data_IF_111485293929
#
_entry.id   IF_111485293929
#
_cell.length_a   1.000
_cell.length_b   1.000
_cell.length_c   1.000
_cell.angle_alpha   90.00
_cell.angle_beta   90.00
_cell.angle_gamma   90.00
#
_symmetry.space_group_name_H-M   'P 1'
#
loop_
_entity.id
_entity.type
_entity.pdbx_description
1 polymer ?
#
# COMPACT_ATOMS: atom_id res chain seq x y z
N UNK A 1 35.40 -15.05 -3.22
CA UNK A 1 34.07 -14.67 -2.68
C UNK A 1 33.88 -13.71 -3.63
N UNK A 2 34.24 -12.64 -4.13
CA UNK A 2 34.42 -12.09 -5.54
C UNK A 2 33.30 -12.24 -6.81
N UNK A 3 34.33 -13.71 -7.16
CA UNK A 3 33.02 -14.33 -8.24
C UNK A 3 31.87 -15.37 -7.47
N UNK A 4 31.59 -15.25 -6.45
CA UNK A 4 30.28 -15.61 -6.02
C UNK A 4 29.17 -14.16 -5.89
N UNK A 5 29.87 -13.10 -5.22
CA UNK A 5 29.16 -12.39 -5.27
C UNK A 5 28.99 -11.35 -6.84
N UNK A 6 29.41 -11.60 -7.49
CA UNK A 6 29.06 -11.01 -9.26
C UNK A 6 28.58 -12.12 -9.61
N UNK A 7 28.64 -13.28 -9.44
CA UNK A 7 27.64 -14.43 -10.33
C UNK A 7 26.51 -14.37 -9.79
N UNK A 8 26.17 -13.19 -8.57
CA UNK A 8 24.67 -13.74 -7.66
C UNK A 8 24.18 -12.24 -8.08
N UNK A 9 25.06 -10.97 -8.59
CA UNK A 9 23.97 -9.68 -8.73
C UNK A 9 24.46 -10.17 -10.33
N UNK A 10 24.72 -10.99 -11.36
CA UNK A 10 24.66 -11.20 -12.46
C UNK A 10 23.39 -12.14 -12.64
N UNK A 11 23.11 -13.17 -12.05
CA UNK A 11 21.78 -13.72 -11.86
C UNK A 11 20.61 -12.73 -11.48
N UNK A 12 20.85 -12.03 -10.43
CA UNK A 12 19.96 -10.67 -9.79
C UNK A 12 19.11 -10.35 -11.09
N UNK A 13 20.60 -9.52 -11.44
CA UNK A 13 20.17 -8.63 -12.95
C UNK A 13 19.06 -8.98 -14.27
N UNK A 14 19.68 -10.54 -14.53
CA UNK A 14 18.91 -11.25 -15.53
C UNK A 14 17.41 -11.50 -15.38
N UNK A 15 17.27 -10.79 -14.27
CA UNK A 15 15.64 -11.38 -13.98
C UNK A 15 15.20 -9.55 -14.99
N UNK A 16 15.71 -8.42 -14.79
CA UNK A 16 15.46 -7.28 -14.72
C UNK A 16 14.58 -7.17 -15.97
N UNK A 17 15.00 -7.24 -17.18
CA UNK A 17 14.70 -7.63 -18.44
C UNK A 17 13.35 -8.11 -18.54
N UNK A 18 13.23 -9.44 -18.22
CA UNK A 18 12.18 -10.59 -18.61
C UNK A 18 10.86 -9.47 -17.64
N UNK A 19 11.18 -9.12 -16.65
CA UNK A 19 10.61 -8.27 -15.66
C UNK A 19 9.73 -7.40 -16.17
N UNK A 20 10.27 -6.07 -16.88
CA UNK A 20 10.21 -5.08 -17.42
C UNK A 20 9.22 -5.10 -18.50
N UNK A 21 9.38 -6.01 -19.15
CA UNK A 21 8.56 -6.52 -20.45
C UNK A 21 7.76 -7.17 -20.00
N UNK A 22 7.54 -8.25 -18.77
CA UNK A 22 6.57 -8.57 -18.42
C UNK A 22 5.08 -7.43 -17.71
N UNK A 23 6.01 -6.35 -17.10
CA UNK A 23 5.37 -5.55 -16.37
C UNK A 23 4.44 -4.30 -17.50
N UNK A 24 5.47 -4.50 -18.75
CA UNK A 24 4.68 -3.25 -19.96
C UNK A 24 3.72 -4.31 -20.69
N UNK A 25 3.98 -5.15 -20.59
CA UNK A 25 2.95 -6.34 -21.73
C UNK A 25 1.48 -6.53 -20.80
N UNK A 26 2.08 -6.50 -19.58
CA UNK A 26 0.82 -6.42 -18.56
C UNK A 26 -0.55 -5.36 -18.05
N UNK A 27 0.57 -4.35 -18.66
CA UNK A 27 0.07 -2.88 -18.56
C UNK A 27 -0.50 -2.54 -20.11
N UNK A 28 0.06 -3.15 -20.89
CA UNK A 28 -1.21 -2.72 -22.21
C UNK A 28 -2.16 -4.25 -22.13
N UNK A 29 -2.36 -5.19 -21.79
CA UNK A 29 -3.42 -5.63 -21.81
C UNK A 29 -4.51 -4.98 -20.92
N UNK A 30 -3.73 -4.42 -19.61
CA UNK A 30 -4.78 -3.83 -18.85
C UNK A 30 -5.14 -2.46 -19.11
N UNK A 31 -5.09 -1.82 -19.99
CA UNK A 31 -5.86 -0.88 -20.83
C UNK A 31 -7.02 -1.46 -21.16
N UNK A 32 -7.39 -2.46 -21.81
CA UNK A 32 -8.39 -3.11 -21.96
C UNK A 32 -9.12 -3.98 -20.85
N UNK A 33 -8.88 -3.33 -19.11
CA UNK A 33 -9.56 -4.05 -18.40
C UNK A 33 -10.76 -3.37 -17.96
N UNK A 34 -10.93 -2.18 -18.07
CA UNK A 34 -11.93 -0.92 -17.99
C UNK A 34 -12.27 -0.83 -16.47
N UNK A 35 -11.16 -0.98 -15.36
CA UNK A 35 -11.30 -0.74 -14.23
C UNK A 35 -9.99 -0.18 -13.69
N UNK A 36 -9.59 0.44 -12.57
CA UNK A 36 -8.22 1.25 -11.91
C UNK A 36 -7.65 0.23 -11.33
N UNK A 37 -6.35 0.58 -11.30
CA UNK A 37 -5.17 -0.31 -11.18
C UNK A 37 -4.76 0.17 -10.82
N UNK A 38 -3.10 -0.14 -10.13
CA UNK A 38 -1.87 -0.05 -9.80
C UNK A 38 -1.11 -0.87 -10.20
N UNK A 39 -0.19 -0.93 -10.95
CA UNK A 39 1.04 -1.78 -10.83
C UNK A 39 2.35 -1.21 -10.73
N UNK A 40 2.81 -2.12 -10.16
CA UNK A 40 4.64 -1.65 -9.92
C UNK A 40 5.55 -2.99 -9.57
N UNK A 41 6.48 -3.08 -10.46
CA UNK A 41 7.70 -4.30 -10.34
C UNK A 41 8.63 -3.56 -9.15
N UNK A 42 9.07 -4.85 -9.00
CA UNK A 42 10.46 -4.81 -7.46
C UNK A 42 11.06 -6.22 -7.75
N UNK A 43 12.08 -5.40 -7.76
CA UNK A 43 13.74 -6.62 -7.85
C UNK A 43 14.03 -7.06 -5.94
N UNK A 44 13.86 -8.16 -5.75
CA UNK A 44 13.62 -8.82 -4.58
C UNK A 44 15.61 -8.80 -4.16
N UNK A 45 15.28 -7.87 -2.79
CA UNK A 45 17.11 -7.53 -2.36
C UNK A 45 17.79 -8.46 -2.21
N UNK A 46 18.76 -8.01 -2.00
CA UNK A 46 19.93 -9.25 -1.94
C UNK A 46 20.24 -9.90 -0.21
N UNK A 47 19.58 -9.36 0.69
CA UNK A 47 19.52 -9.50 1.97
C UNK A 47 18.34 -10.45 1.85
N UNK A 48 17.01 -10.23 1.59
CA UNK A 48 16.30 -11.23 1.58
C UNK A 48 15.73 -12.28 0.54
N UNK A 49 16.88 -12.06 -0.49
CA UNK A 49 17.39 -13.21 -0.96
C UNK A 49 18.32 -14.45 -0.29
N UNK A 50 19.25 -14.08 0.57
CA UNK A 50 20.02 -14.81 1.13
C UNK A 50 19.31 -15.47 2.51
N UNK A 51 18.54 -14.37 3.14
CA UNK A 51 17.82 -14.99 4.10
C UNK A 51 16.51 -16.44 3.61
N UNK A 52 16.22 -16.50 2.64
CA UNK A 52 15.61 -17.14 1.85
C UNK A 52 16.16 -18.90 1.52
N UNK A 53 17.46 -18.37 1.44
CA UNK A 53 18.43 -19.18 0.48
C UNK A 53 18.48 -20.17 2.19
N UNK A 54 18.96 -19.18 2.71
CA UNK A 54 19.19 -19.93 4.18
C UNK A 54 18.28 -20.53 5.12
N UNK A 55 17.03 -20.21 4.98
CA UNK A 55 15.92 -20.63 5.27
C UNK A 55 15.28 -21.77 4.77
N UNK A 56 15.19 -21.83 3.17
CA UNK A 56 14.32 -23.06 2.67
C UNK A 56 16.14 -24.07 2.08
N UNK A 57 17.49 -24.15 2.25
CA UNK A 57 18.23 -24.86 1.91
C UNK A 57 18.07 -25.25 0.34
N UNK A 58 17.64 -24.49 -0.63
CA UNK A 58 17.45 -24.43 -1.96
C UNK A 58 18.61 -23.34 -2.30
N UNK A 59 19.32 -23.99 -4.26
CA UNK A 59 19.73 -23.58 -4.79
C UNK A 59 18.94 -21.74 -5.14
N UNK A 60 19.91 -20.64 -5.67
CA UNK A 60 19.52 -19.72 -6.30
C UNK A 60 18.63 -19.74 -7.67
N UNK A 61 18.97 -20.77 -8.17
CA UNK A 61 18.25 -20.72 -9.39
C UNK A 61 16.91 -21.58 -9.00
N UNK A 62 16.28 -21.90 -8.13
CA UNK A 62 15.57 -22.50 -8.02
C UNK A 62 14.63 -21.48 -7.13
N UNK A 63 15.15 -20.49 -6.66
CA UNK A 63 14.35 -19.16 -6.28
C UNK A 63 13.10 -18.57 -7.54
N UNK A 64 11.59 -18.36 -7.05
CA UNK A 64 10.55 -17.90 -7.91
C UNK A 64 10.44 -16.70 -7.86
N UNK A 65 11.12 -15.92 -6.94
CA UNK A 65 10.34 -14.67 -6.44
C UNK A 65 11.50 -13.51 -6.61
N UNK A 66 12.70 -13.63 -7.38
CA UNK A 66 13.87 -12.40 -7.90
C UNK A 66 13.18 -11.36 -8.32
N UNK A 67 12.25 -11.59 -9.16
CA UNK A 67 11.78 -10.36 -10.22
C UNK A 67 10.11 -10.69 -9.65
N UNK A 68 9.40 -9.22 -8.83
CA UNK A 68 8.31 -9.28 -8.62
C UNK A 68 7.52 -8.51 -9.20
N UNK A 69 6.34 -8.79 -9.39
CA UNK A 69 5.26 -7.48 -9.84
C UNK A 69 4.27 -7.61 -8.95
N UNK A 70 3.46 -6.37 -9.21
CA UNK A 70 2.46 -6.55 -8.25
C UNK A 70 1.26 -5.25 -8.97
N UNK A 71 0.03 -6.27 -9.06
CA UNK A 71 -1.15 -5.20 -9.03
C UNK A 71 -1.95 -5.24 -8.12
N UNK A 72 -2.45 -4.48 -7.49
CA UNK A 72 -3.59 -3.60 -6.82
C UNK A 72 -4.77 -3.19 -7.83
N UNK A 73 -6.05 -4.09 -7.49
CA UNK A 73 -7.56 -3.31 -7.46
C UNK A 73 -8.32 -2.92 -6.20
N UNK A 74 -9.15 -2.15 -6.72
CA UNK A 74 -10.00 -1.53 -5.91
C UNK A 74 -10.78 -2.44 -4.43
N UNK A 75 -11.42 -3.85 -4.81
CA UNK A 75 -11.77 -4.65 -4.10
C UNK A 75 -11.58 -6.05 -4.76
N UNK A 76 -11.91 -7.14 -4.03
CA UNK A 76 -11.77 -8.52 -3.87
C UNK A 76 -12.32 -9.36 -5.18
N UNK A 77 -13.51 -8.37 -4.85
CA UNK A 77 -14.25 -9.07 -6.64
C UNK A 77 -13.86 -8.84 -8.03
N UNK A 78 -13.07 -7.70 -8.08
CA UNK A 78 -12.16 -6.77 -9.61
C UNK A 78 -10.63 -7.77 -9.13
N UNK A 79 -10.11 -8.37 -8.34
CA UNK A 79 -9.11 -9.32 -7.69
C UNK A 79 -9.92 -10.83 -8.97
N UNK A 80 -10.85 -11.29 -8.43
CA UNK A 80 -11.47 -12.52 -9.23
C UNK A 80 -11.29 -12.39 -10.65
N UNK A 81 -11.84 -11.25 -11.13
CA UNK A 81 -12.65 -11.07 -12.33
C UNK A 81 -10.97 -10.49 -13.33
N UNK A 82 -9.65 -10.13 -12.84
CA UNK A 82 -8.35 -9.63 -13.36
C UNK A 82 -7.76 -11.04 -12.99
N UNK A 83 -7.84 -11.81 -12.04
CA UNK A 83 -7.33 -13.21 -12.64
C UNK A 83 -7.86 -13.79 -13.38
N UNK A 84 -8.95 -14.25 -13.97
CA UNK A 84 -9.58 -14.74 -15.19
C UNK A 84 -9.06 -14.06 -16.56
N UNK A 85 -9.24 -12.77 -16.61
CA UNK A 85 -8.53 -11.60 -17.71
C UNK A 85 -7.37 -11.87 -17.92
N UNK A 86 -6.21 -12.24 -17.01
CA UNK A 86 -4.95 -12.44 -16.74
C UNK A 86 -4.57 -14.25 -17.43
N UNK A 87 -5.28 -14.72 -16.93
CA UNK A 87 -5.30 -16.24 -17.72
C UNK A 87 -5.80 -16.61 -18.90
N UNK A 88 -6.64 -15.67 -19.42
CA UNK A 88 -7.47 -15.71 -20.52
C UNK A 88 -6.01 -15.04 -21.53
N UNK A 89 -5.61 -14.26 -21.43
CA UNK A 89 -4.72 -13.27 -22.14
C UNK A 89 -3.68 -14.22 -21.82
N UNK A 90 -2.60 -14.69 -21.05
CA UNK A 90 -1.58 -15.08 -21.09
C UNK A 90 -1.48 -16.71 -21.79
N UNK A 91 -2.97 -17.14 -21.89
CA UNK A 91 -3.11 -18.36 -22.75
C UNK A 91 -2.96 -18.16 -24.28
N UNK A 92 -3.01 -17.13 -24.23
CA UNK A 92 -2.87 -16.36 -26.20
C UNK A 92 -1.38 -16.06 -26.02
N UNK A 93 -0.70 -16.16 -24.99
CA UNK A 93 0.48 -14.94 -25.31
C UNK A 93 2.11 -16.26 -25.68
N UNK A 94 2.52 -16.37 -26.82
CA UNK A 94 3.72 -17.63 -26.38
C UNK A 94 5.04 -17.12 -25.76
N UNK A 95 5.55 -16.22 -25.30
CA UNK A 95 6.49 -15.54 -24.33
C UNK A 95 6.47 -15.78 -23.23
N UNK A 96 5.30 -16.05 -22.86
CA UNK A 96 4.65 -15.55 -21.65
C UNK A 96 3.79 -16.98 -20.82
N UNK A 97 4.67 -17.78 -20.15
CA UNK A 97 4.08 -19.20 -19.44
C UNK A 97 3.37 -18.85 -18.07
N UNK A 98 2.12 -19.06 -17.88
CA UNK A 98 1.97 -19.51 -16.58
C UNK A 98 2.04 -20.60 -16.41
N UNK A 99 2.51 -20.72 -15.14
CA UNK A 99 3.23 -22.37 -14.47
C UNK A 99 2.67 -22.37 -13.40
N UNK A 100 2.09 -21.79 -12.58
CA UNK A 100 1.37 -22.23 -11.27
C UNK A 100 0.61 -20.60 -11.13
N UNK A 101 -0.82 -20.79 -10.48
CA UNK A 101 -1.77 -20.26 -9.55
C UNK A 101 -2.22 -20.45 -8.12
N UNK A 102 -1.74 -19.31 -6.91
CA UNK A 102 -1.93 -19.92 -6.23
C UNK A 102 -2.98 -19.03 -5.17
N UNK A 103 -4.01 -19.09 -4.53
CA UNK A 103 -4.86 -18.22 -3.99
C UNK A 103 -4.54 -18.59 -2.57
N UNK A 104 -4.25 -17.28 -1.94
CA UNK A 104 -4.15 -17.37 -0.39
C UNK A 104 -5.30 -16.65 0.52
N UNK A 105 -6.10 -16.11 -0.36
CA UNK A 105 -7.09 -14.94 0.07
C UNK A 105 -8.28 -15.86 1.38
N UNK A 106 -8.28 -16.95 1.02
CA UNK A 106 -9.57 -18.33 1.26
C UNK A 106 -9.23 -18.24 2.95
N UNK A 107 -7.87 -19.01 3.60
CA UNK A 107 -7.34 -19.25 4.69
C UNK A 107 -6.03 -18.32 5.09
N UNK A 108 -5.56 -17.70 4.01
CA UNK A 108 -4.46 -16.78 4.44
C UNK A 108 -2.83 -17.67 4.19
N UNK A 109 -1.96 -17.75 4.01
CA UNK A 109 -1.00 -17.84 3.96
C UNK A 109 0.01 -19.15 4.72
N UNK A 110 -0.35 -18.40 5.96
CA UNK A 110 0.50 -19.47 7.13
C UNK A 110 -0.41 -18.49 8.59
N UNK A 111 -0.01 -18.14 9.48
CA UNK A 111 -0.05 -17.72 10.97
C UNK A 111 -0.21 -16.12 10.48
N UNK A 112 0.42 -15.61 9.73
CA UNK A 112 0.88 -14.40 10.24
C UNK A 112 -0.73 -13.04 9.15
N UNK A 113 -1.60 -14.06 8.40
CA UNK A 113 -2.52 -13.97 7.77
C UNK A 113 -2.93 -13.44 6.20
N UNK A 114 -1.47 -13.71 5.91
CA UNK A 114 -1.17 -13.18 4.56
C UNK A 114 -2.14 -13.38 3.45
N UNK A 115 -2.71 -12.41 2.75
CA UNK A 115 -3.34 -12.71 1.31
C UNK A 115 -2.97 -11.88 -0.08
N UNK A 116 -3.16 -12.61 -0.64
CA UNK A 116 -3.29 -12.23 -2.11
C UNK A 116 -3.28 -13.72 -3.26
N UNK A 117 -3.79 -13.38 -4.55
CA UNK A 117 -3.37 -14.63 -5.38
C UNK A 117 -2.11 -14.12 -6.18
N UNK A 118 -1.43 -15.60 -5.92
CA UNK A 118 -0.13 -15.18 -6.94
C UNK A 118 0.15 -16.43 -8.13
N UNK A 119 0.42 -15.64 -9.01
CA UNK A 119 0.76 -16.17 -10.75
C UNK A 119 2.25 -16.44 -10.45
N UNK A 120 2.84 -17.65 -10.29
CA UNK A 120 4.03 -17.75 -11.07
C UNK A 120 4.19 -17.97 -12.86
N UNK A 121 4.84 -17.03 -13.17
CA UNK A 121 5.52 -16.62 -14.53
C UNK A 121 6.45 -16.88 -15.30
N UNK A 122 6.82 -17.24 -16.20
CA UNK A 122 7.64 -17.59 -16.64
C UNK A 122 8.08 -16.91 -18.06
N UNK A 123 9.21 -16.32 -18.21
CA UNK A 123 9.62 -15.48 -19.51
C UNK A 123 11.19 -15.68 -19.82
N UNK A 124 11.57 -15.59 -20.74
CA UNK A 124 12.99 -15.66 -21.26
C UNK A 124 14.17 -17.22 -20.07
N UNK A 125 13.42 -17.92 -19.71
CA UNK A 125 13.92 -18.82 -18.92
C UNK A 125 14.35 -18.27 -17.53
N UNK A 126 13.45 -16.93 -17.05
CA UNK A 126 13.59 -16.26 -15.48
C UNK A 126 11.83 -16.36 -15.37
N UNK A 127 11.88 -17.40 -14.09
CA UNK A 127 10.56 -17.39 -13.01
C UNK A 127 9.88 -15.56 -12.41
N UNK A 128 8.97 -15.68 -12.48
CA UNK A 128 8.65 -14.02 -12.15
C UNK A 128 7.08 -14.16 -11.16
N UNK A 129 7.39 -13.32 -10.16
CA UNK A 129 6.14 -13.73 -9.26
C UNK A 129 5.16 -12.37 -9.50
N UNK A 130 3.84 -12.40 -10.07
CA UNK A 130 2.94 -11.40 -10.05
C UNK A 130 2.29 -12.16 -8.97
N UNK A 131 2.05 -10.83 -8.44
CA UNK A 131 1.07 -10.49 -6.44
C UNK A 131 -0.44 -9.78 -7.44
N UNK A 132 -1.31 -10.64 -7.03
CA UNK A 132 -2.20 -9.85 -7.21
C UNK A 132 -3.83 -9.48 -5.93
N UNK A 133 -3.83 -8.04 -5.56
CA UNK A 133 -4.22 -7.83 -4.69
C UNK A 133 -5.77 -7.09 -4.44
N UNK A 134 -6.23 -6.86 -3.43
CA UNK A 134 -7.50 -5.87 -3.57
C UNK A 134 -6.29 -4.40 -2.42
N UNK A 135 -7.41 -3.70 -1.96
CA UNK A 135 -6.96 -2.22 -1.78
C UNK A 135 -6.19 -2.68 0.10
N UNK A 136 -7.82 -3.73 0.64
CA UNK A 136 -7.58 -4.58 1.92
C UNK A 136 -6.53 -5.02 2.29
N UNK A 137 -6.64 -6.12 1.40
CA UNK A 137 -5.25 -7.13 1.43
C UNK A 137 -3.84 -6.13 1.24
N UNK A 138 -3.72 -5.27 0.36
CA UNK A 138 -2.62 -4.54 -0.13
C UNK A 138 -1.96 -3.38 1.45
N UNK A 139 -3.34 -2.92 2.27
CA UNK A 139 -3.24 -2.17 3.31
C UNK A 139 -2.42 -3.04 4.05
N UNK A 140 -3.04 -4.35 4.36
CA UNK A 140 -2.81 -5.28 5.44
C UNK A 140 -1.44 -5.40 5.72
N UNK A 141 -0.85 -5.85 4.22
CA UNK A 141 0.56 -6.44 4.00
C UNK A 141 1.14 -5.75 3.89
N UNK A 142 0.97 -3.98 3.88
CA UNK A 142 1.67 -2.94 3.91
C UNK A 142 2.02 -2.33 5.74
N UNK A 143 0.85 -2.40 6.68
CA UNK A 143 0.85 -2.05 7.79
C UNK A 143 1.40 -3.28 8.74
N UNK A 144 1.86 -4.56 8.46
CA UNK A 144 2.61 -5.74 8.97
C UNK A 144 4.26 -5.36 8.67
N UNK A 145 4.60 -4.55 7.50
CA UNK A 145 5.75 -4.49 7.07
C UNK A 145 6.42 -3.32 8.00
N UNK A 146 5.29 -2.20 8.06
CA UNK A 146 5.53 -0.93 8.80
C UNK A 146 5.57 -1.19 10.16
N UNK A 147 4.76 -2.10 10.88
CA UNK A 147 4.85 -2.97 12.11
C UNK A 147 6.43 -3.58 12.61
N UNK A 148 6.41 -4.53 11.14
CA UNK A 148 8.23 -4.98 11.29
C UNK A 148 9.15 -4.01 11.61
N UNK A 149 9.25 -3.22 10.95
CA UNK A 149 10.04 -1.64 11.12
C UNK A 149 10.53 -1.54 12.61
N UNK A 150 9.71 -1.16 12.84
CA UNK A 150 9.39 -0.08 14.33
C UNK A 150 9.58 -1.27 15.30
N UNK A 151 9.11 -2.39 15.76
CA UNK A 151 9.26 -3.38 16.50
C UNK A 151 10.43 -4.37 15.96
N UNK A 152 11.61 -4.03 15.33
CA UNK A 152 12.64 -4.79 14.77
C UNK A 152 12.44 -6.13 14.81
N UNK A 153 11.70 -6.86 14.17
CA UNK A 153 11.18 -7.92 14.15
C UNK A 153 10.43 -8.12 12.78
N UNK A 154 11.07 -9.72 12.18
CA UNK A 154 9.87 -9.70 10.71
C UNK A 154 9.53 -10.37 10.96
N UNK A 155 8.02 -9.95 11.11
CA UNK A 155 6.35 -10.64 11.46
C UNK A 155 5.87 -10.79 10.73
N UNK A 156 6.03 -10.91 9.31
CA UNK A 156 5.57 -11.50 7.79
C UNK A 156 6.39 -12.85 8.09
N UNK A 157 7.87 -13.33 8.50
CA UNK A 157 8.31 -14.47 8.66
C UNK A 157 8.28 -15.49 9.91
N UNK A 158 7.17 -14.59 10.94
CA UNK A 158 6.75 -15.52 12.29
C UNK A 158 7.82 -14.87 12.84
N UNK A 159 8.77 -14.29 13.28
CA UNK A 159 9.65 -13.90 14.09
C UNK A 159 8.73 -12.42 15.07
N UNK A 160 8.89 -12.07 16.30
CA UNK A 160 8.52 -11.27 17.25
C UNK A 160 7.45 -12.29 17.92
N UNK A 161 6.92 -11.65 18.87
CA UNK A 161 5.92 -11.74 20.07
C UNK A 161 5.07 -12.53 19.15
N UNK A 162 4.40 -13.80 19.64
CA UNK A 162 3.36 -14.22 19.30
C UNK A 162 1.83 -13.48 19.37
N UNK A 163 1.76 -12.47 20.14
CA UNK A 163 0.69 -11.87 20.37
C UNK A 163 0.14 -10.33 19.66
N UNK A 164 1.80 -9.98 18.70
CA UNK A 164 1.49 -8.67 17.76
C UNK A 164 1.72 -9.45 16.78
N UNK A 165 1.59 -10.92 15.92
CA UNK A 165 1.30 -11.97 15.20
C UNK A 165 0.15 -11.91 15.44
N UNK A 166 -0.60 -12.27 15.89
CA UNK A 166 -2.03 -13.04 16.46
C UNK A 166 -2.83 -11.61 16.11
N UNK A 167 -2.34 -10.25 16.23
CA UNK A 167 -2.92 -9.21 16.22
C UNK A 167 -3.01 -9.06 14.45
N UNK A 168 -2.10 -9.53 13.43
CA UNK A 168 -2.47 -9.47 12.28
C UNK A 168 -2.72 -10.27 11.66
N UNK A 169 -3.05 -11.78 12.78
CA UNK A 169 -3.84 -12.29 11.86
C UNK A 169 -5.13 -12.42 11.84
N UNK A 170 -5.80 -12.07 13.17
CA UNK A 170 -6.87 -11.10 13.56
C UNK A 170 -7.25 -10.28 12.69
N UNK A 171 -6.87 -9.17 12.40
CA UNK A 171 -6.97 -7.97 11.68
C UNK A 171 -7.17 -8.69 10.11
N UNK A 172 -6.36 -9.31 9.21
CA UNK A 172 -6.99 -10.23 8.22
C UNK A 172 -7.92 -10.92 8.58
N UNK A 173 -8.11 -11.49 9.41
CA UNK A 173 -9.54 -12.41 9.53
C UNK A 173 -11.02 -11.32 9.29
N UNK A 174 -10.36 -10.45 9.65
CA UNK A 174 -11.73 -9.10 10.20
C UNK A 174 -11.98 -8.84 8.25
N UNK A 175 -10.73 -8.32 8.10
CA UNK A 175 -10.62 -7.67 6.53
C UNK A 175 -11.49 -8.80 5.63
N UNK A 176 -11.18 -10.05 5.75
CA UNK A 176 -11.37 -11.33 5.02
C UNK A 176 -13.44 -10.88 4.78
N UNK A 177 -14.00 -10.88 5.92
CA UNK A 177 -15.06 -10.98 6.19
C UNK A 177 -15.80 -9.39 5.48
N UNK A 178 -15.11 -8.57 5.48
CA UNK A 178 -15.36 -6.77 4.97
C UNK A 178 -15.15 -7.28 3.30
N UNK A 179 -14.45 -8.00 3.00
CA UNK A 179 -13.89 -8.28 1.56
C UNK A 179 -15.07 -9.62 1.18
N UNK A 180 -15.20 -10.06 2.13
CA UNK A 180 -16.39 -11.44 1.89
C UNK A 180 -17.84 -10.66 1.42
N UNK A 181 -18.46 -8.97 1.80
CA UNK A 181 -19.85 -8.46 1.68
C UNK A 181 -20.20 -8.97 3.75
N UNK A 182 -19.57 -9.41 4.00
CA UNK A 182 -20.06 -9.64 5.47
C UNK A 182 -19.22 -9.06 6.41
N UNK A 183 -20.28 -8.56 8.02
CA UNK A 183 -19.59 -7.68 9.38
C UNK A 183 -18.71 -8.76 9.80
N UNK A 184 -17.70 -8.13 10.67
CA UNK A 184 -16.59 -8.97 11.46
C UNK A 184 -18.15 -8.97 12.97
N UNK A 185 -17.85 -10.24 13.41
CA UNK A 185 -18.37 -10.17 14.51
C UNK A 185 -18.16 -9.34 15.38
N UNK A 186 -18.77 -9.02 16.60
CA UNK A 186 -19.00 -8.34 17.87
C UNK A 186 -17.61 -8.77 18.83
N UNK A 187 -17.51 -10.34 18.61
CA UNK A 187 -16.51 -10.68 19.34
C UNK A 187 -15.37 -10.53 18.63
N UNK A 188 -14.91 -10.76 17.37
CA UNK A 188 -13.81 -10.73 16.74
C UNK A 188 -13.07 -9.49 16.51
N UNK A 189 -14.32 -8.38 16.56
CA UNK A 189 -13.88 -6.84 17.27
C UNK A 189 -13.39 -6.66 18.06
N UNK A 190 -13.34 -7.03 19.09
CA UNK A 190 -13.46 -7.47 20.74
C UNK A 190 -11.83 -7.73 20.78
N UNK A 191 -12.03 -8.84 20.70
CA UNK A 191 -10.39 -9.95 20.15
C UNK A 191 -9.24 -8.72 19.68
N UNK A 192 -9.70 -8.49 18.29
CA UNK A 192 -8.79 -7.63 17.87
C UNK A 192 -8.42 -6.15 18.46
N UNK A 193 -9.23 -5.69 19.54
CA UNK A 193 -9.06 -4.54 20.02
C UNK A 193 -7.93 -4.91 21.38
N UNK A 194 -8.28 -6.01 22.49
CA UNK A 194 -7.58 -6.30 23.19
C UNK A 194 -5.93 -7.06 22.69
N UNK A 195 -6.16 -7.61 21.73
CA UNK A 195 -4.84 -7.89 21.22
C UNK A 195 -3.87 -6.55 20.07
N UNK A 196 -4.88 -5.51 19.81
CA UNK A 196 -4.25 -4.78 20.04
C UNK A 196 -3.68 -3.60 20.58
N UNK A 197 -3.98 -3.52 21.97
CA UNK A 197 -3.74 -2.97 23.42
C UNK A 197 -2.46 -3.51 23.89
N UNK A 198 -2.12 -4.84 23.69
CA UNK A 198 -1.22 -5.48 23.85
C UNK A 198 -0.14 -5.15 23.28
N UNK A 199 -0.18 -5.53 21.82
CA UNK A 199 0.89 -5.39 20.52
C UNK A 199 1.03 -3.97 21.20
N UNK A 200 0.44 -2.98 21.24
CA UNK A 200 0.97 -1.73 21.38
C UNK A 200 2.00 -1.74 22.82
N UNK A 201 1.50 -2.10 23.41
CA UNK A 201 2.50 -2.71 24.87
C UNK A 201 3.63 -3.10 24.71
N UNK A 202 3.48 -4.42 24.13
CA UNK A 202 4.98 -5.32 23.47
C UNK A 202 6.17 -4.53 22.99
N UNK A 203 5.53 -3.59 22.14
CA UNK A 203 6.19 -3.45 20.66
C UNK A 203 7.01 -1.54 21.74
N UNK A 204 5.99 -1.48 22.67
CA UNK A 204 6.60 0.51 23.15
C UNK A 204 8.19 -0.37 23.87
N UNK A 205 7.41 -1.96 24.70
CA UNK A 205 8.81 -1.97 25.32
C UNK A 205 9.77 -2.45 25.04
N UNK A 206 9.77 -2.75 23.79
CA UNK A 206 11.04 -2.98 23.14
C UNK A 206 12.09 -2.10 22.34
N UNK A 207 11.76 -0.47 22.87
CA UNK A 207 12.82 0.10 22.87
C UNK A 207 12.53 1.47 23.39
N UNK A 208 12.43 1.89 24.71
CA UNK A 208 12.17 3.73 24.43
C UNK A 208 13.38 4.24 24.17
N UNK A 209 14.69 4.15 23.84
CA UNK A 209 15.81 4.69 22.64
C UNK A 209 15.72 4.96 21.68
N UNK A 210 14.68 4.01 21.04
CA UNK A 210 14.43 4.28 19.26
C UNK A 210 13.02 5.15 18.87
N UNK A 211 12.39 6.35 19.32
CA UNK A 211 10.86 6.96 19.57
C UNK A 211 11.56 7.35 17.94
N UNK A 212 11.11 6.74 16.84
CA UNK A 212 11.37 7.13 15.34
C UNK A 212 10.14 7.69 15.41
N UNK A 213 10.31 9.01 15.54
CA UNK A 213 9.29 10.20 14.84
C UNK A 213 9.79 10.25 13.28
N UNK A 214 9.24 9.51 12.37
CA UNK A 214 9.51 9.53 11.19
C UNK A 214 8.73 10.61 10.43
N UNK A 215 8.86 12.17 10.18
CA UNK A 215 7.78 12.89 9.31
C UNK A 215 7.62 12.55 7.67
N UNK A 216 6.59 12.13 6.95
CA UNK A 216 6.13 11.75 5.60
C UNK A 216 7.07 13.40 4.87
N UNK A 217 8.26 12.99 4.45
CA UNK A 217 8.57 14.54 4.16
C UNK A 217 8.18 14.51 2.34
N UNK A 218 7.02 15.54 2.15
CA UNK A 218 6.14 15.27 1.21
C UNK A 218 7.22 16.00 -0.27
N UNK A 219 8.04 17.29 0.19
CA UNK A 219 8.97 17.47 -0.65
C UNK A 219 9.56 16.79 -1.50
N UNK A 220 9.80 15.50 -0.95
CA UNK A 220 10.53 14.54 -2.13
C UNK A 220 9.49 14.16 -2.67
N UNK A 221 8.43 14.05 -2.71
CA UNK A 221 7.45 13.64 -3.51
C UNK A 221 7.10 14.02 -5.28
N UNK A 222 7.47 15.42 -4.53
CA UNK A 222 7.29 16.96 -5.26
C UNK A 222 8.31 16.60 -6.59
N UNK A 223 9.32 16.47 -5.91
CA UNK A 223 10.95 16.16 -6.80
C UNK A 223 10.61 15.02 -7.29
N UNK A 224 9.83 14.09 -6.65
CA UNK A 224 10.06 12.61 -7.57
C UNK A 224 9.17 12.73 -8.75
N UNK A 225 7.89 13.61 -8.66
CA UNK A 225 7.08 13.80 -9.75
C UNK A 225 7.89 14.60 -10.51
N UNK A 226 8.40 16.12 -10.66
CA UNK A 226 9.09 16.51 -11.49
C UNK A 226 10.08 16.32 -12.76
N UNK A 227 10.93 15.13 -11.96
CA UNK A 227 11.61 13.99 -12.44
C UNK A 227 10.55 13.18 -13.30
N UNK A 228 10.17 12.58 -12.98
CA UNK A 228 8.94 11.52 -13.68
C UNK A 228 8.51 12.51 -14.81
N UNK A 229 7.88 13.69 -14.77
CA UNK A 229 7.61 14.47 -16.05
C UNK A 229 8.53 15.01 -17.00
N UNK A 230 9.26 14.80 -16.50
CA UNK A 230 10.79 14.80 -17.87
C UNK A 230 11.25 13.99 -18.23
N UNK A 231 10.80 12.09 -17.95
CA UNK A 231 11.11 11.34 -18.65
C UNK A 231 10.27 11.03 -19.45
N UNK A 232 10.25 10.23 -20.73
CA UNK A 232 9.71 10.14 -21.62
C UNK A 232 9.20 8.45 -21.16
N UNK A 233 9.99 7.82 -20.70
CA UNK A 233 9.77 6.06 -20.45
C UNK A 233 8.55 5.47 -20.09
N UNK A 234 7.91 4.56 -20.84
CA UNK A 234 6.83 3.76 -20.10
C UNK A 234 7.25 3.33 -18.94
N UNK A 235 7.97 2.91 -18.32
CA UNK A 235 8.53 2.36 -16.74
C UNK A 235 9.54 2.91 -16.64
N UNK A 236 10.05 3.73 -15.42
CA UNK A 236 10.58 4.58 -14.48
C UNK A 236 11.25 3.66 -13.20
N UNK A 237 12.55 3.07 -13.27
CA UNK A 237 13.23 2.73 -11.89
C UNK A 237 14.02 3.86 -11.19
N UNK A 238 13.57 3.25 -10.19
CA UNK A 238 13.42 4.01 -8.86
C UNK A 238 14.01 3.54 -7.48
N UNK A 239 15.57 3.83 -7.34
CA UNK A 239 16.28 3.82 -6.33
C UNK A 239 15.42 4.13 -4.89
N UNK A 240 14.93 3.71 -4.01
CA UNK A 240 14.52 4.30 -2.57
C UNK A 240 15.56 3.46 -1.36
N UNK A 241 16.30 4.63 -0.62
CA UNK A 241 17.26 4.07 0.19
C UNK A 241 16.28 4.74 1.92
N UNK A 242 15.82 3.80 2.69
CA UNK A 242 15.62 3.84 3.70
C UNK A 242 16.00 3.57 5.02
N UNK A 243 16.40 4.51 5.65
CA UNK A 243 16.84 4.08 7.31
C UNK A 243 16.49 4.01 8.31
N UNK A 244 16.40 2.30 9.00
CA UNK A 244 16.02 1.48 9.64
C UNK A 244 16.04 2.01 10.89
N UNK A 245 17.35 3.17 10.95
CA UNK A 245 17.63 3.46 12.78
C UNK A 245 16.47 4.80 12.97
N UNK A 246 16.45 5.68 12.05
CA UNK A 246 15.80 6.25 12.42
C UNK A 246 14.30 6.26 11.61
N UNK A 247 14.09 5.34 11.26
CA UNK A 247 12.51 5.19 10.46
C UNK A 247 12.33 5.74 9.02
N UNK A 248 13.78 6.81 8.80
CA UNK A 248 13.34 7.74 7.90
C UNK A 248 13.75 7.21 6.10
N UNK A 249 13.11 7.65 5.36
CA UNK A 249 13.71 7.87 3.78
C UNK A 249 14.86 9.18 3.90
N UNK A 250 15.59 8.63 3.92
CA UNK A 250 16.81 9.06 3.18
C UNK A 250 17.34 9.49 1.99
N UNK A 251 16.91 8.85 0.57
CA UNK A 251 17.32 9.13 -0.33
C UNK A 251 16.84 8.10 -1.65
N UNK A 252 16.75 9.03 -2.56
CA UNK A 252 15.81 8.07 -3.88
C UNK A 252 16.71 8.75 -4.88
N UNK A 253 16.65 7.63 -6.08
CA UNK A 253 17.36 8.37 -7.48
C UNK A 253 16.25 7.90 -8.48
N UNK A 254 16.58 8.23 -9.81
CA UNK A 254 16.11 7.79 -10.79
C UNK A 254 17.05 7.09 -11.97
N UNK A 255 17.09 5.92 -11.61
CA UNK A 255 18.30 5.09 -12.32
C UNK A 255 18.22 4.72 -13.73
N UNK A 256 19.09 4.50 -14.55
CA UNK A 256 18.56 4.67 -15.97
C UNK A 256 17.69 3.73 -16.91
N UNK A 257 17.57 3.82 -18.15
CA UNK A 257 16.45 3.11 -18.94
C UNK A 257 16.73 1.66 -19.27
N UNK A 258 18.23 1.28 -18.86
CA UNK A 258 18.82 0.05 -19.50
C UNK A 258 18.56 -1.00 -18.03
N UNK A 259 19.07 -2.07 -18.27
CA UNK A 259 18.88 -3.37 -17.28
C UNK A 259 20.02 -3.12 -16.45
N UNK A 260 21.06 -2.81 -17.47
CA UNK A 260 22.86 -2.25 -16.43
C UNK A 260 22.79 -1.50 -15.64
N UNK A 261 22.46 -0.15 -15.99
CA UNK A 261 22.44 0.83 -15.65
C UNK A 261 21.75 0.80 -13.92
N UNK A 262 20.71 0.53 -14.22
CA UNK A 262 19.59 0.18 -13.13
C UNK A 262 20.39 -0.48 -12.06
N UNK A 263 20.73 -1.88 -12.65
CA UNK A 263 21.77 -2.56 -11.93
C UNK A 263 22.68 -2.23 -11.51
N UNK A 264 23.66 -1.45 -12.00
CA UNK A 264 24.70 -1.03 -11.53
C UNK A 264 24.64 0.33 -10.66
N UNK A 265 23.31 0.50 -10.82
CA UNK A 265 23.41 1.83 -9.63
C UNK A 265 22.89 1.42 -8.14
N UNK A 266 21.80 0.07 -8.49
CA UNK A 266 21.20 -0.51 -7.71
C UNK A 266 22.40 -1.10 -6.50
N UNK A 267 23.43 -1.64 -7.43
CA UNK A 267 24.79 -2.55 -6.36
C UNK A 267 25.68 -1.06 -5.75
N UNK A 268 25.68 0.20 -6.41
CA UNK A 268 26.27 1.10 -6.03
C UNK A 268 25.97 1.82 -4.54
N UNK A 269 24.31 2.24 -4.64
CA UNK A 269 23.34 2.44 -3.50
C UNK A 269 23.63 1.31 -2.00
N UNK A 270 23.08 0.11 -2.89
CA UNK A 270 23.30 -0.84 -1.77
C UNK A 270 24.97 -0.99 -1.03
N UNK A 271 26.10 -0.84 -1.30
CA UNK A 271 27.24 -0.82 -1.27
C UNK A 271 27.10 0.57 -0.23
N UNK A 272 26.99 1.44 -0.68
CA UNK A 272 26.75 2.97 -0.39
C UNK A 272 25.98 2.57 1.52
N UNK A 273 25.28 1.93 1.29
CA UNK A 273 24.19 2.40 2.52
C UNK A 273 23.56 0.49 2.40
N UNK A 274 24.90 -0.19 3.26
CA UNK A 274 24.76 -1.02 3.78
C UNK A 274 23.58 -1.45 4.92
N UNK A 275 23.23 -2.89 4.40
CA UNK A 275 22.36 -3.78 5.66
C UNK A 275 22.90 -4.03 6.79
N UNK A 276 24.12 -4.04 7.50
CA UNK A 276 24.85 -3.76 8.73
C UNK A 276 24.80 -2.28 9.44
N UNK A 277 24.24 -1.36 8.88
CA UNK A 277 24.19 -0.22 9.22
C UNK A 277 22.97 -0.27 9.34
N UNK A 278 21.93 -0.99 9.15
CA UNK A 278 20.09 -1.50 9.33
C UNK A 278 19.41 0.10 8.28
N UNK A 279 20.39 0.15 6.65
CA UNK A 279 19.98 0.65 5.75
C UNK A 279 18.85 -0.43 4.50
N UNK A 280 17.76 0.08 3.93
CA UNK A 280 17.36 -0.76 2.73
C UNK A 280 17.46 -0.14 1.88
N UNK A 281 18.02 -0.25 0.77
CA UNK A 281 17.80 0.11 -0.60
C UNK A 281 17.00 -0.91 -1.26
N UNK A 282 16.16 -0.24 -2.26
CA UNK A 282 15.17 -1.31 -3.11
C UNK A 282 14.85 -0.96 -4.55
N UNK A 283 14.84 -1.22 -5.17
CA UNK A 283 14.77 -1.17 -6.83
C UNK A 283 13.36 -1.42 -6.92
N UNK A 284 12.31 0.15 -7.57
CA UNK A 284 11.09 -0.09 -7.86
C UNK A 284 11.14 0.05 -9.05
N UNK A 285 10.71 -0.46 -10.00
CA UNK A 285 9.68 0.29 -11.53
C UNK A 285 8.36 0.35 -11.07
N UNK A 286 7.61 1.40 -12.20
CA UNK A 286 6.66 2.03 -11.84
C UNK A 286 6.36 3.16 -13.49
N UNK A 287 5.21 3.49 -14.11
CA UNK A 287 4.75 4.26 -14.98
C UNK A 287 4.64 5.86 -14.55
N UNK A 288 4.24 5.46 -13.04
CA UNK A 288 4.51 6.77 -12.30
C UNK A 288 4.35 6.74 -10.51
N UNK A 289 4.56 8.27 -10.89
CA UNK A 289 5.74 7.77 -8.67
C UNK A 289 4.35 7.91 -7.53
N UNK A 290 3.26 8.33 -8.60
CA UNK A 290 2.20 8.02 -7.34
C UNK A 290 1.76 6.84 -6.95
N UNK A 291 2.06 5.85 -7.85
CA UNK A 291 1.90 4.66 -8.08
C UNK A 291 3.10 3.61 -6.69
N UNK A 292 4.11 4.25 -6.89
CA UNK A 292 4.87 3.88 -5.81
C UNK A 292 4.86 4.07 -4.61
N UNK A 293 4.26 5.65 -4.52
CA UNK A 293 3.63 5.49 -2.85
C UNK A 293 2.85 5.18 -2.72
N UNK A 294 1.44 4.35 -3.28
CA UNK A 294 0.77 3.33 -3.18
C UNK A 294 0.92 2.22 -3.35
N UNK A 295 2.21 1.79 -3.79
CA UNK A 295 2.36 0.31 -3.99
C UNK A 295 3.53 0.07 -2.60
N UNK A 296 4.14 1.38 -2.27
CA UNK A 296 5.06 1.36 -1.47
C UNK A 296 4.88 2.14 -0.35
N UNK A 297 3.98 2.36 0.15
CA UNK A 297 4.07 3.40 1.05
C UNK A 297 4.32 3.49 2.45
N UNK A 298 4.90 2.21 2.95
CA UNK A 298 5.97 1.89 3.81
C UNK A 298 7.49 2.48 3.81
N UNK A 299 7.77 2.88 2.68
CA UNK A 299 8.80 3.74 2.67
C UNK A 299 9.45 5.30 2.73
N UNK A 300 8.09 5.86 2.85
CA UNK A 300 7.22 7.53 2.48
C UNK A 300 6.90 7.95 3.65
N UNK A 301 7.71 7.42 4.50
CA UNK A 301 7.11 7.79 6.58
C UNK A 301 6.06 7.17 7.13
N UNK A 302 6.49 6.60 8.44
CA UNK A 302 5.74 6.19 9.53
C UNK A 302 4.85 7.32 9.76
N UNK A 303 3.27 7.07 9.48
CA UNK A 303 3.15 8.51 11.15
C UNK A 303 3.33 7.98 12.40
N UNK A 304 2.71 9.13 13.34
CA UNK A 304 2.95 8.58 14.78
C UNK A 304 3.36 7.60 15.18
N UNK A 305 3.92 6.75 15.93
CA UNK A 305 4.26 5.41 17.05
C UNK A 305 2.52 5.21 17.03
N UNK A 306 1.53 6.08 17.41
CA UNK A 306 0.57 5.67 18.10
C UNK A 306 -0.89 5.53 16.71
N UNK A 307 0.02 5.69 15.94
CA UNK A 307 -1.35 5.53 14.96
C UNK A 307 -0.62 3.78 13.87
N UNK A 308 0.51 3.44 13.86
CA UNK A 308 0.94 2.27 13.31
C UNK A 308 -0.25 1.21 13.63
N UNK A 309 -0.91 0.52 14.76
CA UNK A 309 -1.68 0.12 14.67
C UNK A 309 -3.10 0.60 14.49
N UNK A 310 -3.74 0.63 13.61
CA UNK A 310 -5.56 0.91 13.83
C UNK A 310 -6.50 -0.04 14.51
N UNK A 311 -7.30 -0.01 14.72
CA UNK A 311 -8.45 -0.68 15.20
C UNK A 311 -8.86 -0.91 13.88
N UNK A 312 -10.33 -1.67 14.32
CA UNK A 312 -10.77 -2.41 13.10
C UNK A 312 -11.78 -1.31 12.59
N UNK A 313 -12.16 -0.66 13.25
CA UNK A 313 -12.93 0.54 12.92
C UNK A 313 -12.30 1.46 12.11
N UNK A 314 -10.85 1.69 12.44
CA UNK A 314 -10.30 3.00 12.13
C UNK A 314 -9.46 2.26 10.87
N UNK A 315 -9.62 1.26 10.43
CA UNK A 315 -8.76 0.66 9.01
C UNK A 315 -9.49 0.96 8.45
N UNK A 316 -11.01 0.05 8.74
CA UNK A 316 -12.26 0.69 7.74
C UNK A 316 -12.84 1.61 7.44
N UNK A 317 -13.03 3.01 8.44
CA UNK A 317 -12.97 4.20 8.28
C UNK A 317 -11.35 4.91 6.94
N UNK A 318 -10.29 4.12 7.22
CA UNK A 318 -9.13 4.56 5.94
C UNK A 318 -9.40 3.93 4.67
N UNK A 319 -10.18 2.80 4.23
CA UNK A 319 -10.64 1.78 3.28
C UNK A 319 -11.90 2.70 2.46
N UNK A 320 -12.51 3.53 3.90
CA UNK A 320 -13.67 4.27 3.03
C UNK A 320 -13.12 6.06 2.26
N UNK A 321 -11.62 6.02 2.20
CA UNK A 321 -11.16 6.97 2.46
C UNK A 321 -10.44 7.04 0.58
N UNK A 322 -11.07 6.82 0.05
CA UNK A 322 -10.79 6.68 -1.74
C UNK A 322 -11.96 6.88 -2.03
N UNK A 323 -12.25 7.93 -1.57
CA UNK A 323 -13.63 9.12 -2.33
C UNK A 323 -14.03 9.56 -0.91
N UNK A 324 -13.53 9.20 0.65
CA UNK A 324 -14.70 10.00 1.52
C UNK A 324 -14.08 11.23 2.03
N UNK A 325 -15.11 11.23 2.35
CA UNK A 325 -15.20 12.96 3.38
C UNK A 325 -15.11 12.16 4.94
N UNK A 326 -14.05 12.98 5.08
CA UNK A 326 -12.91 13.10 6.45
C UNK A 326 -14.25 13.11 7.62
N UNK A 327 -13.78 12.71 9.09
CA UNK A 327 -14.82 12.71 10.23
C UNK A 327 -16.00 14.09 10.27
N UNK A 328 -14.59 15.01 10.04
CA UNK A 328 -15.32 15.97 10.47
C UNK A 328 -16.73 16.51 8.87
N UNK A 329 -16.09 16.45 7.71
CA UNK A 329 -16.99 16.82 6.95
C UNK A 329 -18.15 15.33 7.14
N UNK A 330 -18.34 14.67 7.69
CA UNK A 330 -19.95 13.53 7.78
C UNK A 330 -20.21 13.89 9.15
N UNK A 331 -19.96 14.84 10.14
CA UNK A 331 -20.14 15.52 11.46
C UNK A 331 -21.07 16.49 10.45
N UNK A 332 -20.19 17.22 9.43
CA UNK A 332 -20.69 18.67 9.21
C UNK A 332 -22.42 18.04 7.88
N UNK A 333 -22.20 16.83 7.21
CA UNK A 333 -23.41 16.58 6.73
C UNK A 333 -24.77 16.10 7.13
N UNK A 334 -24.45 15.51 8.26
CA UNK A 334 -24.93 14.91 9.05
C UNK A 334 -25.98 16.23 10.11
N UNK A 335 -25.23 16.76 10.51
CA UNK A 335 -25.86 17.62 11.00
C UNK A 335 -26.80 18.94 10.09
N UNK A 336 -26.34 18.89 8.91
CA UNK A 336 -27.06 20.22 8.20
C UNK A 336 -28.10 18.85 7.34
N UNK A 337 -27.89 17.67 7.29
CA UNK A 337 -29.00 16.68 7.37
C UNK A 337 -30.29 16.65 8.17
N UNK A 338 -30.20 16.19 9.66
CA UNK A 338 -30.76 16.09 10.34
C UNK A 338 -31.33 17.51 10.76
N UNK A 339 -30.89 18.41 10.74
CA UNK A 339 -31.57 19.69 10.82
C UNK A 339 -32.11 20.55 9.30
N UNK A 340 -32.34 19.59 8.26
CA UNK A 340 -32.96 19.72 6.85
C UNK A 340 -32.70 21.24 6.30
N UNK A 341 -31.28 21.46 6.01
CA UNK A 341 -30.77 22.57 5.62
C UNK A 341 -30.29 21.82 3.96
N UNK A 342 -31.17 22.15 2.93
CA UNK A 342 -31.00 21.80 1.53
C UNK A 342 -31.58 23.04 0.56
N UNK A 343 -30.51 23.14 -0.27
CA UNK A 343 -30.70 24.33 -1.25
C UNK A 343 -30.89 25.57 -0.73
N UNK A 344 -32.03 26.20 -1.23
CA UNK A 344 -32.48 27.59 -0.72
C UNK A 344 -32.56 27.62 0.81
N UNK A 345 -32.93 26.35 1.78
CA UNK A 345 -32.48 26.69 3.53
C UNK A 345 -31.06 26.46 3.46
N UNK A 346 -30.58 27.81 4.09
CA UNK A 346 -29.06 27.61 4.51
C UNK A 346 -29.21 28.02 5.92
N UNK A 347 -27.58 28.01 6.27
CA UNK A 347 -27.31 28.13 7.63
C UNK A 347 -25.98 29.09 7.80
N UNK A 348 -26.01 29.90 8.67
CA UNK A 348 -24.48 30.58 8.43
C UNK A 348 -23.40 30.18 9.40
N UNK A 349 -22.47 29.62 8.61
CA UNK A 349 -21.03 28.75 8.88
C UNK A 349 -21.01 29.45 10.79
N UNK A 350 -21.08 30.75 10.98
CA UNK A 350 -20.43 30.73 12.64
C UNK A 350 -21.78 30.10 12.99
N UNK A 351 -22.77 29.93 12.96
CA UNK A 351 -24.04 29.18 13.54
C UNK A 351 -23.78 27.33 13.64
N UNK A 352 -23.27 27.03 12.35
CA UNK A 352 -22.91 25.27 12.64
C UNK A 352 -21.44 25.26 13.61
N UNK A 353 -20.42 26.12 13.25
CA UNK A 353 -19.10 26.35 14.31
C UNK A 353 -19.71 26.22 15.75
N UNK A 354 -20.21 27.60 15.84
CA UNK A 354 -20.82 27.76 17.63
C UNK A 354 -21.69 26.46 18.07
N UNK A 355 -23.15 26.39 17.39
CA UNK A 355 -24.48 25.24 17.70
C UNK A 355 -24.09 23.87 17.51
N UNK A 356 -24.01 23.56 16.09
CA UNK A 356 -24.42 22.34 15.77
C UNK A 356 -22.88 21.71 15.66
N UNK A 357 -21.84 22.01 15.30
CA UNK A 357 -20.66 21.33 15.06
C UNK A 357 -19.47 21.96 16.24
N UNK A 358 -19.43 21.87 17.12
CA UNK A 358 -18.88 23.07 18.22
C UNK A 358 -17.66 21.63 18.38
N UNK A 359 -17.55 20.35 18.18
CA UNK A 359 -16.34 19.67 18.52
C UNK A 359 -15.76 19.38 16.93
N UNK A 360 -15.78 20.02 16.02
CA UNK A 360 -15.01 20.00 14.59
C UNK A 360 -14.18 21.20 14.80
N UNK A 361 -13.03 20.58 15.16
CA UNK A 361 -11.55 21.38 15.04
C UNK A 361 -10.98 21.74 13.40
N UNK A 362 -11.60 21.43 12.61
CA UNK A 362 -10.76 21.77 11.11
C UNK A 362 -12.61 21.95 10.31
N UNK A 363 -13.08 23.12 10.63
CA UNK A 363 -14.82 23.23 9.84
C UNK A 363 -13.99 23.83 8.98
N UNK A 364 -13.87 24.69 8.88
CA UNK A 364 -13.21 25.67 7.66
C UNK A 364 -12.76 24.69 6.02
N UNK A 365 -11.83 24.40 6.36
CA UNK A 365 -11.06 23.02 5.14
C UNK A 365 -11.70 21.26 5.31
N UNK A 366 -12.53 21.49 6.16
CA UNK A 366 -13.78 20.28 5.74
C UNK A 366 -15.01 20.82 4.92
N UNK A 367 -15.70 22.07 5.38
CA UNK A 367 -16.38 22.55 4.59
C UNK A 367 -15.80 22.88 3.11
N UNK A 368 -14.58 23.11 2.74
CA UNK A 368 -13.93 23.33 1.16
C UNK A 368 -14.03 22.25 0.42
N UNK A 369 -13.54 20.92 1.06
CA UNK A 369 -13.47 19.96 0.79
C UNK A 369 -14.93 19.35 0.04
N UNK A 370 -15.96 19.55 1.13
CA UNK A 370 -17.49 19.00 0.94
C UNK A 370 -17.85 20.08 -0.29
N UNK A 371 -17.39 21.23 -0.59
CA UNK A 371 -17.99 21.69 -1.48
C UNK A 371 -16.83 21.70 -2.97
N UNK A 372 -16.13 20.89 -3.35
CA UNK A 372 -15.09 20.48 -4.08
C UNK A 372 -15.93 19.11 -4.53
N UNK A 373 -16.67 18.58 -3.66
CA UNK A 373 -17.02 17.43 -3.53
C UNK A 373 -18.28 17.29 -4.53
N UNK A 374 -18.82 18.50 -4.16
CA UNK A 374 -20.33 19.09 -4.93
C UNK A 374 -21.11 18.32 -3.53
N UNK A 375 -21.36 18.00 -2.64
CA UNK A 375 -22.09 17.65 -1.28
C UNK A 375 -22.91 19.01 -1.04
N UNK A 376 -21.63 20.12 -1.03
CA UNK A 376 -22.52 20.68 -0.14
C UNK A 376 -22.45 21.97 -1.30
N UNK A 377 -23.17 23.50 -0.79
CA UNK A 377 -23.25 24.48 -1.66
C UNK A 377 -23.11 25.47 -0.45
N UNK A 378 -22.18 26.64 -1.10
CA UNK A 378 -21.50 27.79 -0.87
C UNK A 378 -21.77 28.82 -1.72
N UNK A 379 -22.14 30.16 -1.39
CA UNK A 379 -22.06 31.12 -2.01
C UNK A 379 -20.79 31.97 -1.78
N UNK A 380 -19.93 32.01 -0.79
CA UNK A 380 -18.79 32.74 -0.72
C UNK A 380 -17.98 32.15 0.61
N UNK A 381 -16.99 32.56 0.37
CA UNK A 381 -15.63 31.62 1.70
C UNK A 381 -16.41 31.66 3.17
N UNK A 382 -16.91 33.08 3.42
CA UNK A 382 -17.51 32.67 4.95
C UNK A 382 -19.08 32.81 4.60
N UNK A 383 -19.81 32.59 3.23
CA UNK A 383 -20.92 32.55 3.47
C UNK A 383 -21.98 31.60 3.75
N UNK A 384 -22.99 31.39 3.95
CA UNK A 384 -23.95 30.80 4.67
C UNK A 384 -23.72 29.33 3.61
N UNK A 385 -24.19 27.65 4.22
CA UNK A 385 -23.80 26.71 3.30
C UNK A 385 -25.08 25.73 3.86
N UNK A 386 -25.30 25.32 2.34
CA UNK A 386 -26.56 24.23 2.64
C UNK A 386 -26.30 23.01 1.95
N UNK A 387 -26.75 21.69 2.21
CA UNK A 387 -26.51 20.55 1.45
C UNK A 387 -27.26 20.62 -0.19
N UNK A 388 -26.43 19.75 -0.79
CA UNK A 388 -26.92 19.94 -2.54
C UNK A 388 -27.82 19.22 -2.78
N UNK A 389 -28.90 19.42 -3.37
CA UNK A 389 -30.12 18.46 -3.90
C UNK A 389 -29.65 17.75 -4.47
N UNK A 390 -28.77 18.37 -5.76
CA UNK A 390 -28.39 16.99 -6.50
C UNK A 390 -27.74 15.94 -6.42
N UNK A 391 -26.86 15.92 -5.24
CA UNK A 391 -26.02 14.95 -4.43
C UNK A 391 -27.25 14.31 -3.70
N UNK A 392 -28.44 14.28 -3.44
CA UNK A 392 -29.15 13.85 -2.18
C UNK A 392 -29.06 11.91 -2.30
N UNK A 393 -29.10 11.49 -3.40
CA UNK A 393 -28.71 10.14 -3.54
C UNK A 393 -27.05 9.41 -2.72
N UNK A 394 -26.46 10.26 -2.64
CA UNK A 394 -24.89 10.03 -2.37
C UNK A 394 -25.03 10.60 -1.30
N UNK A 395 -25.61 11.70 -0.51
CA UNK A 395 -25.46 12.20 1.37
C UNK A 395 -26.07 11.45 1.29
N UNK A 396 -27.29 10.72 0.92
CA UNK A 396 -28.13 9.51 1.74
C UNK A 396 -27.20 8.40 2.21
N UNK A 397 -26.55 7.70 1.36
CA UNK A 397 -25.37 6.76 1.92
C UNK A 397 -24.16 7.13 2.92
N UNK A 398 -24.21 8.62 2.57
CA UNK A 398 -23.09 8.65 3.82
C UNK A 398 -23.30 8.86 4.77
N UNK A 399 -24.63 9.61 5.26
CA UNK A 399 -25.42 9.58 6.20
C UNK A 399 -26.43 8.86 7.39
N UNK A 400 -26.60 7.72 6.44
CA UNK A 400 -27.28 6.50 7.07
C UNK A 400 -25.92 5.46 7.33
#
# INVERSE_FOLDING_TARGET
MIDLEEAFDEYRKSHLEPLSETTLELQAWLNEYGHDYYIAQRLKRKPQIVRKLNRLSVRLTQLQDIGGCRIIVEKNELVDQLVQFLKDKISKTVDLKLKRVTDYREKGRDITGYRSVHFLLERNDRKLELQIRSRIQHYWAESIERTSVIYGHHLKEGEGDSIVISYFQKLSDAFFEIESGRTPSARLRLEIDVAKKDAERIIRNVDSSNAIDSHVNDDIILTLSEKERRSASPINNWIIVFDWNTGQFVSWDIVGKTPDEAIEAYVRYENQFPVERNFEVVLIGSSRVATVRRTHSHYFGIEDYDKILESLDESIQGFEKIGAIDVSGRQILLKLYTKHFWGQKTVAQDTLRNHFCKDVKNLDAALDKLVQQGLVLRESAAGPVSLNIKARPEIDKLVS
#
